data_IF_397233324418
#
_entry.id   IF_397233324418
#
_cell.length_a   1.000
_cell.length_b   1.000
_cell.length_c   1.000
_cell.angle_alpha   90.00
_cell.angle_beta   90.00
_cell.angle_gamma   90.00
#
_symmetry.space_group_name_H-M   'P 1'
#
loop_
_entity.id
_entity.type
_entity.pdbx_description
1 polymer ?
#
# COMPACT_ATOMS: atom_id res chain seq x y z
N UNK A 1 -6.50 -16.49 18.75
CA UNK A 1 -5.82 -15.77 17.18
C UNK A 1 -4.06 -15.95 17.48
N UNK A 2 -3.29 -16.18 17.03
CA UNK A 2 -2.00 -15.81 16.73
C UNK A 2 -1.53 -14.56 16.41
N UNK A 3 0.02 -14.61 16.65
CA UNK A 3 0.53 -13.09 17.12
C UNK A 3 0.70 -12.36 15.51
N UNK A 4 1.04 -13.52 14.19
CA UNK A 4 0.70 -13.18 12.87
C UNK A 4 -0.56 -12.62 12.20
N UNK A 5 -1.81 -13.57 12.71
CA UNK A 5 -3.23 -13.42 12.11
C UNK A 5 -3.66 -11.53 13.07
N UNK A 6 -2.93 -11.64 14.19
CA UNK A 6 -3.50 -10.73 14.74
C UNK A 6 -2.25 -9.18 14.04
N UNK A 7 -1.18 -9.36 13.53
CA UNK A 7 -0.64 -8.23 12.88
C UNK A 7 -1.03 -8.01 11.62
N UNK A 8 -1.41 -9.22 10.95
CA UNK A 8 -2.39 -8.75 9.49
C UNK A 8 -3.79 -8.14 9.99
N UNK A 9 -4.47 -8.46 10.76
CA UNK A 9 -5.39 -7.88 11.19
C UNK A 9 -5.46 -6.18 11.20
N UNK A 10 -4.21 -5.76 12.34
CA UNK A 10 -3.91 -4.71 12.44
C UNK A 10 -3.34 -3.94 11.28
N UNK A 11 -3.00 -4.39 10.11
CA UNK A 11 -2.32 -3.57 9.12
C UNK A 11 -3.57 -3.43 8.29
N UNK A 12 -4.23 -4.33 8.26
CA UNK A 12 -5.72 -4.12 7.22
C UNK A 12 -6.31 -2.97 7.91
N UNK A 13 -6.70 -3.01 8.87
CA UNK A 13 -7.71 -1.91 10.14
C UNK A 13 -6.43 -0.99 9.35
N UNK A 14 -5.45 -0.52 10.08
CA UNK A 14 -4.41 0.72 9.41
C UNK A 14 -4.33 1.05 7.99
N UNK A 15 -5.04 -0.01 6.94
CA UNK A 15 -4.93 0.63 5.58
C UNK A 15 -6.62 1.37 5.52
N UNK A 16 -7.15 0.38 5.87
CA UNK A 16 -8.91 0.71 6.06
C UNK A 16 -9.25 2.09 6.67
N UNK A 17 -8.42 2.19 7.83
CA UNK A 17 -8.64 3.71 8.49
C UNK A 17 -8.09 4.65 7.83
N UNK A 18 -6.40 4.46 7.20
CA UNK A 18 -6.57 5.56 6.57
C UNK A 18 -7.10 5.85 5.02
N UNK A 19 -7.54 4.59 4.39
CA UNK A 19 -8.58 4.94 3.46
C UNK A 19 -9.71 5.95 3.77
N UNK A 20 -10.48 5.56 4.91
CA UNK A 20 -11.64 6.50 5.70
C UNK A 20 -11.14 7.40 5.89
N UNK A 21 -10.73 7.59 6.31
CA UNK A 21 -9.70 9.43 6.51
C UNK A 21 -9.29 9.82 5.55
N UNK A 22 -8.63 9.55 4.15
CA UNK A 22 -8.45 10.08 3.07
C UNK A 22 -10.32 10.70 2.28
N UNK A 23 -10.95 9.71 2.23
CA UNK A 23 -12.56 10.30 1.60
C UNK A 23 -12.83 11.37 2.81
N UNK A 24 -12.92 11.14 4.19
CA UNK A 24 -13.22 11.92 5.25
C UNK A 24 -12.89 13.30 5.01
N UNK A 25 -11.69 13.62 4.96
CA UNK A 25 -11.09 14.74 4.74
C UNK A 25 -11.00 15.21 3.66
N UNK A 26 -11.30 14.32 2.41
CA UNK A 26 -11.68 14.92 1.24
C UNK A 26 -13.17 15.49 1.25
N UNK A 27 -14.16 15.00 1.68
CA UNK A 27 -15.36 15.52 1.96
C UNK A 27 -15.51 16.40 2.77
N UNK A 28 -14.68 16.27 4.24
CA UNK A 28 -15.10 17.61 4.68
C UNK A 28 -14.44 19.40 3.85
N UNK A 29 -13.50 18.86 3.19
CA UNK A 29 -12.79 19.94 2.52
C UNK A 29 -13.83 20.78 1.58
N UNK A 30 -14.92 19.51 0.53
CA UNK A 30 -15.50 19.37 -0.11
C UNK A 30 -16.68 20.46 0.66
N UNK A 31 -17.55 20.20 1.60
CA UNK A 31 -18.54 20.66 2.73
C UNK A 31 -17.91 22.37 2.97
N UNK A 32 -16.84 22.26 3.33
CA UNK A 32 -16.12 23.75 4.09
C UNK A 32 -16.53 25.04 2.86
N UNK A 33 -15.97 24.33 1.25
CA UNK A 33 -15.53 25.04 0.49
C UNK A 33 -17.44 25.65 -0.09
N UNK A 34 -17.88 24.42 -0.14
CA UNK A 34 -19.55 24.70 -0.16
C UNK A 34 -20.34 26.01 0.40
N UNK A 35 -20.01 26.05 1.66
CA UNK A 35 -20.35 26.33 3.27
C UNK A 35 -19.60 27.81 2.90
N UNK A 36 -18.59 28.42 2.16
CA UNK A 36 -17.95 29.88 2.08
C UNK A 36 -18.17 30.24 0.87
N UNK A 37 -18.36 29.23 0.04
CA UNK A 37 -18.44 30.04 -1.29
C UNK A 37 -20.00 30.04 -2.19
N UNK A 38 -20.84 30.09 -0.80
CA UNK A 38 -22.37 29.86 -1.23
C UNK A 38 -23.04 29.15 -1.95
N UNK A 39 -22.35 28.42 -3.18
CA UNK A 39 -22.65 28.21 -3.99
C UNK A 39 -21.70 26.41 -4.16
N UNK A 40 -22.90 26.06 -5.17
CA UNK A 40 -22.96 24.48 -5.09
C UNK A 40 -21.19 23.94 -6.17
N UNK A 41 -20.27 23.76 -5.28
CA UNK A 41 -19.09 23.26 -6.26
C UNK A 41 -19.12 21.63 -6.25
N UNK A 42 -18.85 21.64 -8.14
CA UNK A 42 -18.56 19.76 -8.03
C UNK A 42 -17.30 19.28 -7.82
N UNK A 43 -17.43 18.39 -7.04
CA UNK A 43 -16.22 17.42 -7.02
C UNK A 43 -15.03 17.51 -7.17
N UNK A 44 -15.26 17.19 -9.01
CA UNK A 44 -14.26 17.03 -9.95
C UNK A 44 -13.90 18.16 -10.12
N UNK A 45 -14.30 19.54 -9.61
CA UNK A 45 -13.60 21.10 -10.05
C UNK A 45 -12.32 21.29 -8.69
N UNK A 46 -12.95 20.78 -7.98
CA UNK A 46 -12.34 20.24 -6.44
C UNK A 46 -11.47 19.85 -6.18
N UNK A 47 -11.26 18.56 -6.61
CA UNK A 47 -9.91 17.91 -6.90
C UNK A 47 -8.92 18.28 -8.07
N UNK A 48 -9.58 18.90 -8.65
CA UNK A 48 -8.73 19.56 -9.68
C UNK A 48 -7.87 20.35 -9.55
N UNK A 49 -8.85 21.53 -8.44
CA UNK A 49 -7.86 22.65 -7.93
C UNK A 49 -6.87 22.56 -6.72
N UNK A 50 -7.36 21.20 -5.82
CA UNK A 50 -6.37 20.84 -4.81
C UNK A 50 -5.28 19.59 -5.36
N UNK A 51 -5.46 19.40 -6.29
CA UNK A 51 -4.00 18.71 -7.16
C UNK A 51 -2.62 19.31 -6.96
N UNK A 52 -1.94 19.12 -6.25
CA UNK A 52 -0.43 19.18 -6.07
C UNK A 52 0.70 18.45 -7.28
N UNK A 53 1.04 18.96 -8.05
CA UNK A 53 2.31 17.78 -8.92
C UNK A 53 3.08 17.69 -7.55
N UNK A 54 3.68 16.05 -7.85
CA UNK A 54 4.49 15.80 -6.76
C UNK A 54 6.25 15.46 -7.29
N UNK A 55 5.91 15.53 -8.62
CA UNK A 55 7.05 15.60 -9.53
C UNK A 55 7.32 13.93 -10.02
N UNK A 56 7.59 13.65 -11.20
CA UNK A 56 7.12 12.54 -11.95
C UNK A 56 8.06 11.12 -11.39
N UNK A 57 9.29 11.01 -10.66
CA UNK A 57 10.41 10.06 -10.02
C UNK A 57 9.56 10.11 -8.95
N UNK A 58 8.90 10.53 -7.88
CA UNK A 58 8.29 10.30 -6.54
C UNK A 58 7.08 10.00 -6.93
N UNK A 59 5.78 10.17 -8.12
CA UNK A 59 4.76 9.62 -8.18
C UNK A 59 5.44 7.69 -8.83
N UNK A 60 6.55 7.68 -9.61
CA UNK A 60 6.65 6.65 -9.75
C UNK A 60 7.26 5.71 -8.95
N UNK A 61 7.85 5.87 -7.84
CA UNK A 61 8.66 5.61 -6.76
C UNK A 61 7.39 5.27 -5.88
N UNK A 62 6.37 6.21 -5.59
CA UNK A 62 5.27 5.93 -4.96
C UNK A 62 4.77 4.86 -5.30
N UNK A 63 3.87 4.98 -6.76
CA UNK A 63 3.75 3.93 -7.56
C UNK A 63 4.37 2.59 -7.37
N UNK A 64 5.61 2.21 -7.46
CA UNK A 64 6.03 1.02 -6.82
C UNK A 64 6.29 0.85 -5.82
N UNK A 65 5.62 1.24 -4.59
CA UNK A 65 6.11 1.03 -3.36
C UNK A 65 4.67 0.46 -2.97
N UNK A 66 3.08 0.81 -3.71
CA UNK A 66 2.26 0.11 -3.89
C UNK A 66 2.22 -0.99 -4.46
N UNK A 67 2.72 -0.95 -5.58
CA UNK A 67 3.00 -2.39 -6.21
C UNK A 67 3.87 -3.65 -5.14
N UNK A 68 5.09 -3.01 -4.77
CA UNK A 68 6.00 -3.68 -3.55
C UNK A 68 5.29 -4.15 -2.72
N UNK A 69 3.84 -3.81 -1.97
CA UNK A 69 3.61 -4.07 -0.97
C UNK A 69 2.77 -5.25 -0.85
N UNK A 70 1.65 -5.02 -2.64
CA UNK A 70 0.98 -6.27 -2.70
C UNK A 70 1.95 -7.67 -2.98
N UNK A 71 2.96 -7.42 -3.77
CA UNK A 71 4.36 -8.48 -3.64
C UNK A 71 4.60 -9.16 -2.43
N UNK A 72 4.47 -7.97 -1.52
CA UNK A 72 5.19 -8.29 -0.31
C UNK A 72 4.62 -9.38 0.70
N UNK A 73 2.82 -8.69 0.66
CA UNK A 73 1.94 -9.19 0.78
C UNK A 73 1.60 -10.90 0.71
N UNK A 74 1.43 -10.82 -1.03
CA UNK A 74 1.45 -11.98 -1.52
C UNK A 74 2.33 -13.49 -1.08
N UNK A 75 4.02 -12.32 -0.81
CA UNK A 75 5.04 -13.18 -0.99
C UNK A 75 4.65 -13.83 1.17
N UNK A 76 4.73 -13.15 2.00
CA UNK A 76 4.08 -12.98 3.19
C UNK A 76 3.20 -14.36 3.36
N UNK A 77 1.46 -14.31 2.90
CA UNK A 77 0.39 -14.95 3.12
C UNK A 77 0.85 -16.39 2.37
N UNK A 78 1.42 -16.28 1.16
CA UNK A 78 1.68 -17.90 0.09
C UNK A 78 2.85 -18.88 0.54
N UNK A 79 3.86 -17.97 1.17
CA UNK A 79 5.23 -19.08 1.76
C UNK A 79 5.83 -18.56 3.11
N UNK A 80 4.79 -17.74 3.89
CA UNK A 80 5.31 -18.73 5.32
C UNK A 80 3.70 -19.18 5.55
N UNK A 81 4.31 -20.78 5.67
CA UNK A 81 2.75 -21.31 5.93
C UNK A 81 2.12 -21.66 7.47
N UNK A 82 3.20 -20.63 8.00
CA UNK A 82 2.26 -20.10 9.58
C UNK A 82 0.88 -19.68 9.41
N UNK A 83 0.56 -18.98 8.60
CA UNK A 83 -0.43 -17.92 8.31
C UNK A 83 -1.46 -18.36 8.12
N UNK A 84 -1.96 -19.43 7.00
CA UNK A 84 -2.93 -19.64 6.43
C UNK A 84 -3.16 -21.21 6.08
N UNK A 85 -4.39 -22.26 5.44
CA UNK A 85 -4.38 -23.58 5.39
C UNK A 85 -3.75 -24.00 3.54
N UNK A 86 -3.99 -22.78 3.08
CA UNK A 86 -3.90 -22.53 1.94
C UNK A 86 -2.32 -22.26 1.29
N UNK A 87 -1.26 -22.70 2.00
CA UNK A 87 0.19 -22.66 1.80
C UNK A 87 0.58 -23.02 -0.24
N UNK A 88 1.21 -21.94 -0.68
CA UNK A 88 1.60 -22.12 -2.04
C UNK A 88 2.81 -23.14 -2.46
N UNK A 89 3.38 -23.91 -0.97
CA UNK A 89 4.10 -25.03 -1.11
C UNK A 89 3.21 -26.01 -0.87
N UNK A 90 2.23 -25.95 -0.79
CA UNK A 90 1.37 -27.54 -0.70
C UNK A 90 0.95 -27.64 -1.89
N UNK A 91 1.03 -26.73 -3.10
CA UNK A 91 0.18 -26.88 -4.40
C UNK A 91 1.06 -27.40 -5.29
N UNK A 92 2.27 -27.37 -5.53
CA UNK A 92 3.35 -27.70 -6.70
C UNK A 92 4.88 -27.70 -5.79
N UNK A 93 5.94 -28.27 -6.29
CA UNK A 93 6.85 -28.82 -6.15
C UNK A 93 7.81 -27.39 -7.54
N UNK A 94 7.39 -27.04 -8.98
CA UNK A 94 8.22 -25.98 -9.04
C UNK A 94 7.72 -24.91 -8.71
N UNK A 95 7.39 -24.91 -8.00
CA UNK A 95 6.82 -23.24 -6.90
C UNK A 95 8.06 -22.97 -5.99
N UNK A 96 9.21 -23.67 -5.40
CA UNK A 96 10.36 -24.23 -4.11
C UNK A 96 11.48 -23.46 -5.57
N UNK A 97 11.41 -23.57 -6.68
CA UNK A 97 12.63 -23.25 -7.36
C UNK A 97 12.60 -21.65 -7.42
N UNK A 98 14.18 -20.78 -7.10
CA UNK A 98 14.53 -19.68 -7.20
C UNK A 98 13.71 -19.07 -8.74
N UNK A 99 13.29 -19.71 -9.68
CA UNK A 99 13.03 -19.21 -10.81
C UNK A 99 11.24 -19.39 -10.35
N UNK A 100 10.95 -19.83 -9.87
CA UNK A 100 9.29 -20.15 -9.49
C UNK A 100 9.13 -19.28 -8.79
N UNK A 101 9.53 -18.70 -7.61
CA UNK A 101 9.20 -17.25 -6.81
C UNK A 101 9.76 -15.97 -7.67
N UNK A 102 10.35 -16.03 -8.45
CA UNK A 102 10.69 -14.57 -9.38
C UNK A 102 9.45 -14.84 -10.20
N UNK A 103 8.70 -15.58 -11.01
CA UNK A 103 7.55 -15.77 -11.94
C UNK A 103 6.46 -15.29 -10.73
N UNK A 104 6.37 -15.95 -10.21
CA UNK A 104 5.17 -15.66 -8.73
C UNK A 104 5.51 -14.35 -8.78
N UNK A 105 6.40 -13.67 -7.93
CA UNK A 105 6.91 -12.14 -7.70
C UNK A 105 6.14 -11.27 -9.21
N UNK A 106 6.71 -11.50 -10.19
CA UNK A 106 6.17 -10.87 -11.49
C UNK A 106 5.09 -10.57 -11.91
N UNK A 107 4.05 -12.31 -11.76
CA UNK A 107 2.58 -12.08 -12.15
C UNK A 107 2.00 -11.25 -10.92
N UNK A 108 2.63 -11.26 -9.64
CA UNK A 108 1.84 -10.82 -8.78
C UNK A 108 1.98 -9.34 -9.01
N UNK A 109 3.32 -8.47 -9.21
CA UNK A 109 3.78 -7.11 -9.84
C UNK A 109 2.80 -6.96 -10.53
N UNK A 110 2.35 -7.47 -11.52
CA UNK A 110 1.86 -7.31 -13.00
C UNK A 110 0.17 -7.55 -12.74
N UNK A 111 -0.01 -8.17 -12.31
CA UNK A 111 -1.85 -7.73 -11.66
C UNK A 111 -2.05 -6.58 -10.57
N UNK A 112 -1.18 -6.67 -9.68
CA UNK A 112 -1.02 -4.99 -8.79
C UNK A 112 -1.24 -4.13 -9.78
N UNK A 113 -0.32 -3.85 -11.02
CA UNK A 113 -0.30 -2.75 -11.95
C UNK A 113 -1.67 -2.68 -13.02
N UNK A 114 -1.94 -3.97 -13.74
CA UNK A 114 -3.47 -4.08 -13.88
C UNK A 114 -4.65 -3.43 -13.22
N UNK A 115 -4.71 -3.32 -11.93
CA UNK A 115 -5.75 -3.24 -10.53
C UNK A 115 -5.46 -1.67 -10.97
N UNK A 116 -3.96 -1.54 -10.40
CA UNK A 116 -3.94 -0.12 -10.24
C UNK A 116 -4.05 1.05 -11.97
N UNK A 117 -3.44 0.72 -12.94
CA UNK A 117 -4.20 1.31 -14.29
C UNK A 117 -5.88 0.72 -14.03
N UNK A 118 -6.56 0.20 -14.03
CA UNK A 118 -7.58 0.03 -14.40
C UNK A 118 -8.24 0.46 -13.25
N UNK A 119 -8.41 1.26 -11.93
CA UNK A 119 -9.27 1.81 -11.17
C UNK A 119 -8.64 3.49 -11.55
N UNK A 120 -7.44 3.79 -12.15
CA UNK A 120 -7.02 5.09 -12.79
C UNK A 120 -7.63 5.74 -14.30
N UNK A 121 -8.36 4.25 -14.67
CA UNK A 121 -9.09 4.64 -15.88
C UNK A 121 -10.28 4.51 -15.90
N UNK A 122 -10.90 3.17 -14.97
CA UNK A 122 -12.45 3.07 -15.20
C UNK A 122 -13.25 3.69 -13.81
N UNK A 123 -12.43 4.39 -12.87
CA UNK A 123 -13.01 5.32 -11.98
C UNK A 123 -13.21 6.65 -12.37
N UNK A 124 -14.90 6.88 -12.25
CA UNK A 124 -14.87 8.02 -12.84
C UNK A 124 -14.47 9.71 -11.85
N UNK A 125 -14.02 10.92 -12.53
CA UNK A 125 -13.74 11.84 -11.68
C UNK A 125 -14.15 12.27 -10.42
N UNK A 126 -15.12 11.93 -10.32
CA UNK A 126 -16.10 12.49 -8.99
C UNK A 126 -15.42 11.08 -8.16
N UNK A 127 -15.00 10.19 -8.10
CA UNK A 127 -14.02 9.21 -7.78
C UNK A 127 -12.51 9.74 -7.65
N UNK A 128 -12.30 10.03 -8.00
CA UNK A 128 -10.28 11.24 -8.34
C UNK A 128 -9.45 10.65 -7.06
N UNK A 129 -10.41 10.58 -5.60
CA UNK A 129 -9.91 10.66 -4.52
C UNK A 129 -9.53 9.21 -4.29
N UNK A 130 -10.15 8.42 -4.65
CA UNK A 130 -9.59 6.85 -4.95
C UNK A 130 -8.53 6.17 -5.93
N UNK A 131 -8.35 7.01 -6.70
CA UNK A 131 -7.11 6.71 -7.54
C UNK A 131 -5.33 6.62 -6.97
N UNK A 132 -4.86 5.17 -6.67
CA UNK A 132 -3.59 5.38 -6.12
C UNK A 132 -2.73 5.74 -6.72
N UNK A 133 -2.64 6.51 -8.26
CA UNK A 133 -1.95 7.48 -8.50
C UNK A 133 -1.79 9.10 -8.40
N UNK A 134 -2.91 9.06 -7.99
CA UNK A 134 -3.14 10.47 -7.73
C UNK A 134 -3.35 10.79 -5.91
N UNK A 135 -3.44 9.77 -4.89
CA UNK A 135 -3.31 9.79 -3.83
C UNK A 135 -2.47 10.71 -2.96
N UNK A 136 -1.65 10.96 -3.58
CA UNK A 136 -0.09 12.05 -2.55
C UNK A 136 -0.42 13.12 -3.24
N UNK A 137 -1.32 13.60 -4.20
CA UNK A 137 -1.22 14.80 -4.81
C UNK A 137 -2.25 15.50 -4.16
N UNK A 138 -2.97 14.88 -3.43
CA UNK A 138 -4.17 15.68 -2.06
C UNK A 138 -3.35 16.02 -0.91
N UNK A 139 -1.64 16.06 -0.88
CA UNK A 139 -1.08 16.04 -0.13
C UNK A 139 -0.10 17.16 0.42
N UNK A 140 0.39 18.26 1.01
CA UNK A 140 1.63 19.11 0.91
C UNK A 140 2.83 18.24 1.20
N UNK A 141 3.77 17.42 0.85
CA UNK A 141 4.29 16.57 1.13
C UNK A 141 5.81 17.05 1.20
N UNK A 142 6.67 17.57 2.17
CA UNK A 142 7.96 17.68 2.66
C UNK A 142 9.09 16.82 2.13
N UNK A 143 9.65 17.19 1.53
CA UNK A 143 11.25 16.65 0.68
C UNK A 143 11.49 15.13 2.01
N UNK A 144 11.40 15.57 3.19
CA UNK A 144 11.42 14.25 4.20
C UNK A 144 10.59 13.44 3.55
N UNK A 145 9.42 13.32 3.57
CA UNK A 145 8.52 12.36 3.89
C UNK A 145 8.59 11.87 2.54
N UNK A 146 8.84 12.49 1.59
CA UNK A 146 8.82 11.68 -0.16
C UNK A 146 10.15 10.94 0.05
N UNK A 147 11.15 11.54 0.86
CA UNK A 147 12.45 10.05 1.38
C UNK A 147 12.15 8.85 2.10
N UNK A 148 10.95 9.38 3.09
CA UNK A 148 10.49 8.55 3.88
C UNK A 148 9.58 7.26 3.40
N UNK A 149 8.37 7.56 2.00
CA UNK A 149 8.19 7.02 0.82
C UNK A 149 8.95 6.27 0.07
N UNK A 150 9.73 7.22 -0.55
CA UNK A 150 10.77 6.66 -1.26
C UNK A 150 11.65 5.02 -0.10
N UNK A 151 11.92 5.08 0.73
CA UNK A 151 12.75 3.59 1.92
C UNK A 151 11.66 2.23 1.91
N UNK A 152 10.12 2.56 2.14
CA UNK A 152 9.31 1.71 1.14
C UNK A 152 9.94 0.83 0.43
N UNK A 153 10.28 1.09 -1.05
CA UNK A 153 10.76 0.29 -1.47
C UNK A 153 12.19 -0.93 -1.36
N UNK A 154 12.82 -0.30 -0.55
CA UNK A 154 13.73 -1.63 0.31
C UNK A 154 13.47 -2.19 1.24
N UNK A 155 12.72 -1.30 1.51
CA UNK A 155 11.68 -2.13 3.18
C UNK A 155 11.23 -3.22 2.73
N UNK A 156 10.21 -3.30 2.15
CA UNK A 156 9.28 -3.81 1.29
C UNK A 156 9.77 -4.62 0.39
N UNK A 157 11.16 -5.00 -0.31
CA UNK A 157 12.16 -5.62 -0.81
C UNK A 157 12.49 -6.87 0.49
N UNK A 158 13.18 -6.80 1.39
CA UNK A 158 13.42 -7.38 2.74
C UNK A 158 12.51 -7.60 3.48
N UNK A 159 11.30 -7.33 2.69
CA UNK A 159 10.35 -8.37 3.64
C UNK A 159 10.12 -9.14 2.78
N UNK A 160 9.99 -9.20 1.12
CA UNK A 160 9.64 -10.30 0.30
C UNK A 160 11.40 -11.27 0.43
N UNK A 161 12.33 -10.64 0.66
CA UNK A 161 13.13 -11.35 0.74
C UNK A 161 13.16 -12.32 1.53
N UNK A 162 12.83 -11.99 3.03
CA UNK A 162 12.75 -12.95 3.97
C UNK A 162 11.27 -14.00 3.63
N UNK A 163 10.77 -13.82 3.53
CA UNK A 163 9.41 -14.33 3.25
C UNK A 163 10.08 -15.22 1.72
N UNK A 164 10.76 -14.97 1.32
CA UNK A 164 11.06 -15.95 0.15
C UNK A 164 12.20 -16.96 0.85
N UNK A 165 12.81 -16.56 1.41
CA UNK A 165 13.67 -17.67 2.52
C UNK A 165 13.05 -18.32 3.10
N UNK A 166 12.19 -17.81 3.95
CA UNK A 166 11.18 -19.12 4.48
C UNK A 166 10.55 -19.68 3.40
N UNK A 167 9.89 -19.61 2.70
CA UNK A 167 9.50 -20.90 1.51
C UNK A 167 10.62 -21.65 0.82
N UNK A 168 12.05 -20.92 0.76
CA UNK A 168 13.08 -22.21 0.31
C UNK A 168 13.24 -23.29 1.59
N UNK A 169 13.15 -22.92 3.01
CA UNK A 169 13.87 -23.98 4.40
C UNK A 169 12.33 -24.65 4.33
N UNK A 170 10.95 -24.40 3.68
CA UNK A 170 9.89 -25.61 3.97
C UNK A 170 10.19 -26.89 4.15
N UNK A 171 9.57 -27.79 4.58
CA UNK A 171 8.83 -27.22 6.47
C UNK A 171 9.54 -26.94 7.51
N UNK A 172 10.88 -26.54 7.13
CA UNK A 172 11.13 -25.79 8.57
C UNK A 172 11.16 -24.38 8.61
N UNK A 173 11.41 -23.93 9.81
CA UNK A 173 10.84 -22.57 10.19
C UNK A 173 11.75 -21.42 10.96
N UNK A 174 11.89 -20.48 10.73
CA UNK A 174 12.78 -19.39 11.00
C UNK A 174 11.79 -18.02 11.93
N UNK A 175 11.68 -18.11 13.03
CA UNK A 175 11.32 -17.04 13.97
C UNK A 175 11.81 -15.50 12.97
N UNK A 176 13.10 -15.68 13.04
CA UNK A 176 13.71 -14.21 12.43
C UNK A 176 13.21 -13.39 11.56
N UNK A 177 13.13 -14.92 10.44
CA UNK A 177 12.86 -13.90 9.12
C UNK A 177 11.25 -13.82 9.52
N UNK A 178 10.57 -14.38 9.92
CA UNK A 178 8.96 -14.23 10.11
C UNK A 178 8.92 -13.05 10.47
N UNK A 179 10.00 -12.86 11.52
CA UNK A 179 9.66 -11.56 12.40
C UNK A 179 10.57 -10.43 11.75
N UNK A 180 10.96 -10.52 10.75
CA UNK A 180 11.80 -9.91 9.59
C UNK A 180 10.60 -9.27 8.64
N UNK A 181 10.52 -10.12 8.21
CA UNK A 181 9.28 -10.56 6.86
C UNK A 181 8.21 -9.32 7.49
N UNK A 182 7.39 -10.23 8.40
CA UNK A 182 6.18 -8.53 9.27
C UNK A 182 6.62 -7.42 9.53
N UNK A 183 7.87 -7.24 10.69
CA UNK A 183 7.81 -6.02 10.46
C UNK A 183 8.18 -4.84 9.45
N UNK A 184 9.12 -5.59 8.63
CA UNK A 184 9.42 -4.49 7.53
C UNK A 184 8.17 -4.14 6.49
N UNK A 185 7.19 -5.14 6.35
CA UNK A 185 6.07 -5.11 6.00
C UNK A 185 5.28 -4.04 7.35
N UNK A 186 5.18 -4.07 8.24
CA UNK A 186 4.27 -3.33 9.03
C UNK A 186 4.81 -1.42 9.28
N UNK A 187 6.00 -1.48 9.50
CA UNK A 187 6.98 -0.78 9.15
C UNK A 187 7.02 0.53 7.95
N UNK A 188 6.46 -0.29 6.26
CA UNK A 188 6.43 0.40 5.04
C UNK A 188 4.86 0.25 5.04
N UNK A 189 3.79 -0.28 5.65
CA UNK A 189 2.17 0.20 5.33
C UNK A 189 2.23 1.48 6.45
N UNK A 190 2.49 1.61 7.76
CA UNK A 190 3.12 3.08 8.62
C UNK A 190 3.59 3.88 7.87
N UNK A 191 4.68 3.82 6.95
CA UNK A 191 5.20 4.79 5.84
C UNK A 191 4.58 5.63 5.11
N UNK A 192 3.79 4.73 4.09
CA UNK A 192 2.93 4.92 3.39
C UNK A 192 1.67 5.40 3.34
N UNK A 193 1.13 5.36 4.74
CA UNK A 193 -0.72 5.82 4.68
C UNK A 193 -0.06 7.27 6.06
N UNK A 194 1.41 7.42 6.47
CA UNK A 194 1.42 8.30 7.47
C UNK A 194 1.26 9.98 6.86
N UNK A 195 1.26 10.28 5.64
CA UNK A 195 0.98 11.55 4.90
C UNK A 195 -0.90 11.78 5.25
N UNK A 196 -1.66 10.97 5.17
CA UNK A 196 -3.44 11.00 5.46
C UNK A 196 -3.25 10.97 6.78
N UNK A 197 -2.63 10.12 7.69
CA UNK A 197 -3.27 9.71 9.08
C UNK A 197 -2.73 11.86 9.35
N UNK A 198 -1.38 12.21 9.26
CA UNK A 198 -0.69 13.39 9.37
C UNK A 198 -1.84 14.68 9.14
N UNK A 199 -2.36 14.41 7.74
CA UNK A 199 -3.27 15.70 7.82
C UNK A 199 -4.47 15.82 7.79
N UNK A 200 -5.29 14.59 8.41
CA UNK A 200 -6.47 14.17 8.91
C UNK A 200 -6.33 14.33 10.52
N UNK A 201 -5.25 14.52 11.45
CA UNK A 201 -4.71 14.75 12.40
C UNK A 201 -4.44 16.66 12.58
N UNK A 202 -4.01 17.39 11.83
CA UNK A 202 -3.70 18.98 11.51
C UNK A 202 -5.12 19.47 11.08
N UNK A 203 -5.79 18.96 10.07
CA UNK A 203 -7.14 19.59 10.13
C UNK A 203 -8.29 19.76 11.10
N UNK A 204 -7.88 18.25 12.13
CA UNK A 204 -8.85 18.85 13.17
C UNK A 204 -8.55 19.82 14.38
N UNK A 205 -6.99 20.87 14.27
CA UNK A 205 -6.97 21.62 14.57
C UNK A 205 -7.09 22.83 14.08
#
# INVERSE_FOLDING_TARGET
MDLLTLIAFILAAILAGAAGLHIKTLNRVHQRIEALEHCSVSKEDLYRGMTIAQGSNFTALALTAWMMLFVAIAYLYLLVPTSLPYSYMQISVVASSFMGFFIFGAIVAALAAIVILALDKLLPEHYRGLKPTELYSFYTLSKNTKKFIGLTVPALAISVVSSAFIGTIYPGRSPLAEALALAFLAVSICMLVAPIYKEAWEGQR
#
